data_IF_106873404895
#
_entry.id   IF_106873404895
#
_cell.length_a   1.000
_cell.length_b   1.000
_cell.length_c   1.000
_cell.angle_alpha   90.00
_cell.angle_beta   90.00
_cell.angle_gamma   90.00
#
_symmetry.space_group_name_H-M   'P 1'
#
loop_
_entity.id
_entity.type
_entity.pdbx_description
1 polymer ?
#
# COMPACT_ATOMS: atom_id res chain seq x y z
N UNK A 1 -44.01 -1.75 -4.70
CA UNK A 1 -42.64 -2.07 -4.91
C UNK A 1 -42.00 -1.22 -3.72
N UNK A 2 -40.93 -1.95 -3.27
CA UNK A 2 -40.17 -0.94 -2.19
C UNK A 2 -38.93 0.00 -2.73
N UNK A 3 -38.94 0.85 -3.14
CA UNK A 3 -38.03 1.88 -3.91
C UNK A 3 -36.92 1.41 -2.74
N UNK A 4 -36.08 1.36 -4.07
CA UNK A 4 -34.62 1.01 -3.92
C UNK A 4 -34.04 1.97 -2.37
N UNK A 5 -33.74 1.82 -1.48
CA UNK A 5 -33.22 2.41 -0.28
C UNK A 5 -32.20 3.48 -0.30
N UNK A 6 -32.43 4.32 -1.01
CA UNK A 6 -31.54 5.26 -1.85
C UNK A 6 -30.56 5.58 -0.85
N UNK A 7 -28.88 5.12 -1.36
CA UNK A 7 -27.91 5.21 -0.21
C UNK A 7 -27.31 6.68 0.11
N UNK A 8 -27.40 6.91 1.50
CA UNK A 8 -27.32 8.30 2.10
C UNK A 8 -25.89 8.81 1.36
N UNK A 9 -25.06 7.94 1.30
CA UNK A 9 -23.90 7.80 1.01
C UNK A 9 -23.53 8.65 -0.37
N UNK A 10 -24.09 7.65 -1.05
CA UNK A 10 -24.33 7.83 -2.52
C UNK A 10 -24.89 9.38 -2.88
N UNK A 11 -25.94 9.83 -2.46
CA UNK A 11 -26.69 10.78 -2.42
C UNK A 11 -25.74 12.45 -1.92
N UNK A 12 -25.00 11.87 -1.02
CA UNK A 12 -24.15 12.76 -0.45
C UNK A 12 -22.62 13.07 -1.58
N UNK A 13 -22.22 11.85 -2.19
CA UNK A 13 -21.20 11.89 -2.66
C UNK A 13 -21.26 12.58 -3.94
N UNK A 14 -22.35 12.02 -4.64
CA UNK A 14 -23.13 13.14 -5.95
C UNK A 14 -23.53 14.83 -5.40
N UNK A 15 -23.99 15.22 -4.76
CA UNK A 15 -24.26 16.18 -4.19
C UNK A 15 -22.91 17.12 -3.59
N UNK A 16 -21.86 16.84 -3.37
CA UNK A 16 -20.32 17.31 -2.94
C UNK A 16 -19.25 16.95 -4.43
N UNK A 17 -20.16 16.66 -5.49
CA UNK A 17 -19.67 16.61 -6.82
C UNK A 17 -18.05 15.96 -6.40
N UNK A 18 -17.90 14.41 -5.59
CA UNK A 18 -16.73 13.81 -6.17
C UNK A 18 -17.18 12.49 -6.77
N UNK A 19 -18.35 12.57 -6.82
CA UNK A 19 -18.79 11.10 -8.48
C UNK A 19 -19.81 11.69 -9.17
N UNK A 20 -20.19 11.68 -10.19
CA UNK A 20 -21.26 11.46 -11.07
C UNK A 20 -22.09 10.07 -10.88
N UNK A 21 -23.47 10.46 -11.36
CA UNK A 21 -24.47 9.62 -11.20
C UNK A 21 -24.22 8.42 -11.98
N UNK A 22 -23.57 8.61 -12.78
CA UNK A 22 -22.94 7.37 -13.63
C UNK A 22 -22.27 6.34 -12.95
N UNK A 23 -21.09 7.26 -12.24
CA UNK A 23 -20.25 6.68 -11.36
C UNK A 23 -20.75 6.16 -10.19
N UNK A 24 -21.53 6.63 -9.65
CA UNK A 24 -22.77 6.15 -8.40
C UNK A 24 -23.23 4.46 -9.18
N UNK A 25 -23.94 4.87 -10.17
CA UNK A 25 -24.45 4.09 -10.57
C UNK A 25 -23.52 2.64 -10.80
N UNK A 26 -21.95 2.59 -11.52
CA UNK A 26 -21.33 1.58 -11.24
C UNK A 26 -20.74 0.99 -9.92
N UNK A 27 -20.51 2.12 -9.11
CA UNK A 27 -20.29 1.48 -7.59
C UNK A 27 -21.58 0.70 -6.72
N UNK A 28 -22.83 0.94 -6.94
CA UNK A 28 -23.96 0.44 -6.72
C UNK A 28 -24.09 -1.16 -7.21
N UNK A 29 -23.95 -0.83 -8.50
CA UNK A 29 -23.72 -2.23 -9.34
C UNK A 29 -23.29 -3.82 -8.31
N UNK A 30 -21.53 -2.80 -8.08
CA UNK A 30 -20.72 -3.90 -7.54
C UNK A 30 -21.24 -3.79 -5.78
N UNK A 31 -21.85 -2.62 -5.39
CA UNK A 31 -22.31 -2.97 -4.31
C UNK A 31 -23.24 -4.11 -3.84
N UNK A 32 -24.13 -4.32 -5.19
CA UNK A 32 -24.97 -5.40 -4.61
C UNK A 32 -24.88 -6.50 -5.33
N UNK A 33 -23.52 -6.80 -6.13
CA UNK A 33 -23.11 -8.29 -6.42
C UNK A 33 -22.31 -8.70 -5.26
N UNK A 34 -21.35 -7.85 -4.69
CA UNK A 34 -19.88 -7.99 -3.99
C UNK A 34 -20.62 -7.97 -2.43
N UNK A 35 -21.65 -6.62 -1.80
CA UNK A 35 -22.02 -6.12 -0.34
C UNK A 35 -21.07 -5.44 0.04
N UNK A 36 -20.55 -5.22 1.47
CA UNK A 36 -19.54 -4.25 1.74
C UNK A 36 -20.48 -2.84 2.38
N UNK A 37 -19.11 -2.37 2.03
CA UNK A 37 -19.42 -0.35 2.06
C UNK A 37 -19.33 0.33 1.04
N UNK A 38 -20.31 0.96 0.66
CA UNK A 38 -20.08 1.96 -0.85
C UNK A 38 -18.90 3.29 -0.97
N UNK A 39 -18.54 3.42 0.53
CA UNK A 39 -17.24 4.51 0.55
C UNK A 39 -16.06 3.78 0.10
N UNK A 40 -16.16 2.02 0.46
CA UNK A 40 -14.68 1.77 0.33
C UNK A 40 -14.99 1.51 -1.23
N UNK A 41 -16.50 0.79 -1.79
CA UNK A 41 -15.97 0.00 -3.38
C UNK A 41 -15.52 1.40 -4.20
N UNK A 42 -16.27 2.91 -3.91
CA UNK A 42 -15.75 4.00 -4.60
C UNK A 42 -14.57 4.23 -4.48
N UNK A 43 -13.80 3.80 -3.23
CA UNK A 43 -12.05 4.02 -3.15
C UNK A 43 -11.61 2.74 -3.98
N UNK A 44 -11.99 1.70 -4.13
CA UNK A 44 -11.16 0.52 -4.60
C UNK A 44 -11.60 0.53 -6.22
N UNK A 45 -12.39 0.82 -7.11
CA UNK A 45 -12.90 1.44 -8.22
C UNK A 45 -11.77 2.48 -8.76
N UNK A 46 -11.32 3.11 -7.41
CA UNK A 46 -10.89 4.01 -7.71
C UNK A 46 -11.22 5.34 -8.33
N UNK A 47 -12.25 5.50 -7.88
CA UNK A 47 -13.43 6.83 -8.56
C UNK A 47 -12.96 7.80 -8.02
N UNK A 48 -12.78 8.15 -6.41
CA UNK A 48 -12.39 8.94 -5.74
C UNK A 48 -11.41 8.62 -4.83
N UNK A 49 -10.52 9.11 -4.39
CA UNK A 49 -9.23 8.80 -3.02
C UNK A 49 -10.28 8.87 -1.76
N UNK A 50 -9.91 8.20 -0.96
CA UNK A 50 -10.11 7.67 0.51
C UNK A 50 -10.56 9.02 1.54
N UNK A 51 -9.56 10.19 1.52
CA UNK A 51 -9.83 11.11 1.84
C UNK A 51 -10.40 11.66 1.26
N UNK A 52 -11.00 11.93 0.36
CA UNK A 52 -12.19 12.87 -0.47
C UNK A 52 -13.49 12.56 -0.58
N UNK A 53 -13.51 11.10 -0.18
CA UNK A 53 -14.38 10.55 -0.01
C UNK A 53 -15.00 10.58 1.46
N UNK A 54 -14.03 10.61 2.23
CA UNK A 54 -14.19 10.94 4.00
C UNK A 54 -14.65 12.43 4.33
N UNK A 55 -13.95 13.77 3.46
CA UNK A 55 -14.12 14.75 3.62
C UNK A 55 -15.71 15.24 3.28
N UNK A 56 -16.26 14.83 1.95
CA UNK A 56 -17.54 14.64 1.69
C UNK A 56 -18.75 14.15 2.52
N UNK A 57 -18.30 13.00 2.78
CA UNK A 57 -19.53 12.74 3.97
C UNK A 57 -19.45 13.44 5.58
N UNK A 58 -18.32 14.10 5.94
CA UNK A 58 -18.23 15.08 6.95
C UNK A 58 -18.89 15.97 6.78
N UNK A 59 -18.70 16.66 5.56
CA UNK A 59 -19.80 18.01 4.97
C UNK A 59 -20.66 17.72 5.20
N UNK A 60 -21.18 16.39 4.06
CA UNK A 60 -22.55 16.20 3.95
C UNK A 60 -23.48 15.93 5.36
N UNK A 61 -22.69 15.59 5.90
CA UNK A 61 -23.20 14.96 7.64
C UNK A 61 -23.39 16.41 8.59
N UNK A 62 -22.63 17.25 8.46
CA UNK A 62 -22.14 18.48 9.22
C UNK A 62 -21.32 17.22 10.81
N UNK A 63 -20.44 16.44 10.23
CA UNK A 63 -19.76 15.40 10.94
C UNK A 63 -18.25 16.05 11.16
N UNK A 64 -17.27 15.74 12.58
CA UNK A 64 -16.19 16.05 12.49
C UNK A 64 -15.22 15.03 11.66
N UNK A 65 -14.64 14.76 11.11
CA UNK A 65 -13.04 13.93 10.57
C UNK A 65 -12.48 13.60 11.51
N UNK A 66 -11.74 12.66 11.65
CA UNK A 66 -10.75 12.06 12.68
C UNK A 66 -9.82 11.38 11.92
N UNK A 67 -8.45 11.52 12.27
CA UNK A 67 -7.49 10.79 11.38
C UNK A 67 -6.83 10.00 12.48
N UNK A 68 -6.87 8.98 12.29
CA UNK A 68 -6.29 7.52 13.18
C UNK A 68 -4.62 7.50 13.53
N UNK A 69 -4.00 7.37 12.08
CA UNK A 69 -2.83 7.29 12.04
C UNK A 69 -1.92 7.62 13.37
N UNK A 70 -2.01 9.05 13.76
CA UNK A 70 -1.40 9.67 15.27
C UNK A 70 -1.88 9.68 16.20
N UNK A 71 -3.07 8.83 16.74
CA UNK A 71 -3.78 8.44 17.90
C UNK A 71 -2.95 7.73 18.96
N UNK A 72 -3.31 8.32 20.13
CA UNK A 72 -2.71 7.93 21.43
C UNK A 72 -3.59 6.38 22.02
N UNK A 73 -2.95 5.64 22.51
CA UNK A 73 -3.72 4.23 22.23
C UNK A 73 -4.48 4.25 23.97
N UNK A 74 -6.00 4.66 24.04
CA UNK A 74 -6.84 4.54 25.17
C UNK A 74 -7.44 3.02 25.25
N UNK A 75 -6.51 2.59 26.30
CA UNK A 75 -7.14 1.42 27.25
C UNK A 75 -8.41 1.10 27.44
N UNK A 76 -9.16 2.40 28.09
CA UNK A 76 -10.48 2.11 28.34
C UNK A 76 -11.25 1.73 27.38
N UNK A 77 -10.98 2.65 26.06
CA UNK A 77 -11.95 2.99 25.02
C UNK A 77 -12.01 2.05 24.56
N UNK A 78 -10.84 1.22 24.26
CA UNK A 78 -10.49 -0.38 23.32
C UNK A 78 -11.29 -1.69 23.70
N UNK A 79 -11.26 -1.44 25.32
CA UNK A 79 -11.82 -2.19 26.04
C UNK A 79 -13.50 -2.42 26.26
N UNK A 80 -13.70 -1.09 25.62
CA UNK A 80 -15.47 -0.95 25.45
C UNK A 80 -15.94 -1.40 24.37
N UNK A 81 -15.54 -1.91 23.23
CA UNK A 81 -15.76 -2.28 21.42
C UNK A 81 -14.71 -3.90 21.99
N UNK A 82 -15.53 -5.58 21.36
CA UNK A 82 -14.83 -6.08 20.88
C UNK A 82 -14.18 -5.80 19.54
N UNK A 83 -13.10 -6.48 19.15
CA UNK A 83 -12.09 -6.71 18.02
C UNK A 83 -13.17 -7.04 17.04
N UNK A 84 -13.44 -8.12 17.12
CA UNK A 84 -14.72 -8.62 16.23
C UNK A 84 -15.77 -7.64 15.65
N UNK A 85 -16.47 -7.17 16.56
CA UNK A 85 -17.31 -5.39 16.11
C UNK A 85 -16.85 -4.53 15.39
N UNK A 86 -15.53 -4.41 16.01
CA UNK A 86 -14.84 -3.29 15.40
C UNK A 86 -14.42 -3.59 13.99
N UNK A 87 -14.06 -5.01 14.01
CA UNK A 87 -14.07 -5.30 11.99
C UNK A 87 -15.06 -5.35 11.91
N UNK A 88 -16.16 -6.18 12.08
CA UNK A 88 -17.65 -6.42 11.18
C UNK A 88 -18.00 -5.29 10.92
N UNK A 89 -17.74 -4.21 12.01
CA UNK A 89 -18.71 -2.81 11.75
C UNK A 89 -17.96 -1.58 11.03
N UNK A 90 -16.37 -1.94 11.02
CA UNK A 90 -15.88 -0.67 10.33
C UNK A 90 -16.25 0.48 11.25
N UNK A 91 -15.67 -0.05 12.52
CA UNK A 91 -15.59 0.72 13.75
C UNK A 91 -14.25 1.18 14.50
N UNK A 92 -13.92 2.21 15.20
CA UNK A 92 -12.95 2.29 16.26
C UNK A 92 -13.20 3.17 17.08
N UNK A 93 -12.79 2.70 18.45
CA UNK A 93 -13.08 3.58 19.68
C UNK A 93 -11.73 4.41 19.86
N UNK A 94 -12.02 5.55 19.69
CA UNK A 94 -10.96 6.51 19.81
C UNK A 94 -10.26 7.17 21.43
N UNK A 95 -11.79 7.60 22.32
CA UNK A 95 -11.44 7.87 23.19
C UNK A 95 -12.19 7.92 24.43
N UNK A 96 -12.37 7.71 25.30
CA UNK A 96 -13.52 7.66 26.40
C UNK A 96 -13.31 8.86 27.04
N UNK A 97 -13.90 9.79 27.22
CA UNK A 97 -14.24 10.84 27.22
C UNK A 97 -15.57 10.63 29.16
N UNK A 98 -15.34 11.77 29.76
CA UNK A 98 -16.50 12.06 30.88
C UNK A 98 -15.92 11.05 31.87
N UNK A 99 -14.96 10.69 32.14
CA UNK A 99 -15.07 9.49 33.53
C UNK A 99 -15.76 7.73 32.89
N UNK A 100 -15.84 7.53 31.18
CA UNK A 100 -16.59 6.97 31.08
C UNK A 100 -17.67 6.75 30.67
N UNK A 101 -18.15 7.79 30.81
CA UNK A 101 -19.63 8.03 30.50
C UNK A 101 -20.05 8.72 28.60
N UNK A 102 -19.15 9.07 28.29
CA UNK A 102 -18.59 9.30 26.68
C UNK A 102 -17.43 8.88 25.36
N UNK A 103 -18.30 8.21 24.83
CA UNK A 103 -17.00 7.38 24.05
C UNK A 103 -17.26 7.91 22.61
N UNK A 104 -16.13 8.65 22.65
CA UNK A 104 -16.02 8.94 20.74
C UNK A 104 -15.75 7.63 20.04
N UNK A 105 -16.15 8.02 19.17
CA UNK A 105 -16.12 6.43 17.77
C UNK A 105 -16.07 7.09 16.60
N UNK A 106 -14.59 6.66 16.11
CA UNK A 106 -14.41 6.51 14.72
C UNK A 106 -14.97 5.52 14.06
N UNK A 107 -16.01 5.97 12.67
CA UNK A 107 -17.17 4.98 11.90
C UNK A 107 -17.02 5.47 10.46
N UNK A 108 -16.85 4.42 9.53
CA UNK A 108 -16.40 4.42 7.99
C UNK A 108 -17.69 4.79 7.38
N UNK A 109 -18.65 4.62 8.32
CA UNK A 109 -20.30 4.68 7.51
C UNK A 109 -21.16 5.24 8.82
N UNK A 110 -21.15 6.56 8.97
CA UNK A 110 -21.73 7.91 10.57
C UNK A 110 -23.23 6.98 9.84
N UNK A 111 -23.68 6.64 8.63
CA UNK A 111 -25.37 6.43 8.29
C UNK A 111 -26.01 5.28 8.67
N UNK A 112 -25.18 4.47 9.56
CA UNK A 112 -25.63 2.95 10.40
C UNK A 112 -25.84 3.50 11.77
N UNK A 113 -26.95 3.90 11.80
CA UNK A 113 -27.45 3.85 13.27
C UNK A 113 -27.54 2.55 14.32
N UNK A 114 -27.42 1.07 13.79
CA UNK A 114 -27.90 0.04 13.86
C UNK A 114 -26.53 -0.47 14.72
N UNK A 115 -25.61 -0.03 13.78
CA UNK A 115 -23.80 0.21 14.72
C UNK A 115 -23.91 1.18 15.47
N UNK A 116 -24.54 1.97 15.64
CA UNK A 116 -24.43 2.98 16.91
C UNK A 116 -24.73 2.61 17.85
N UNK A 117 -26.01 2.13 17.71
CA UNK A 117 -27.23 1.54 18.99
C UNK A 117 -26.65 0.52 20.06
N UNK A 118 -26.17 -0.81 18.76
CA UNK A 118 -24.82 -1.75 19.47
C UNK A 118 -23.95 -1.66 20.22
N UNK A 119 -23.28 -0.41 19.77
CA UNK A 119 -22.27 0.42 19.89
C UNK A 119 -22.14 0.73 21.53
N UNK A 120 -23.16 2.07 21.87
CA UNK A 120 -23.70 2.33 22.52
C UNK A 120 -24.60 1.65 23.37
N UNK A 121 -24.94 0.30 23.49
CA UNK A 121 -25.67 -0.49 24.11
C UNK A 121 -24.33 -1.21 24.77
N UNK A 122 -23.23 -2.13 24.20
CA UNK A 122 -22.28 -2.96 24.25
C UNK A 122 -21.25 -1.45 25.75
N UNK A 123 -21.01 -0.44 25.16
CA UNK A 123 -19.70 0.19 25.89
C UNK A 123 -20.68 0.77 27.67
N UNK A 124 -21.89 0.88 27.20
CA UNK A 124 -23.20 1.80 27.99
C UNK A 124 -22.97 3.40 28.38
N UNK A 125 -21.86 3.94 27.43
CA UNK A 125 -21.43 5.05 27.32
C UNK A 125 -22.51 5.94 26.35
N UNK A 126 -22.26 7.12 26.45
CA UNK A 126 -23.14 7.92 25.09
C UNK A 126 -21.92 7.87 24.06
N UNK A 127 -22.47 7.51 22.69
CA UNK A 127 -21.15 7.24 21.70
C UNK A 127 -21.55 8.70 20.63
N UNK A 128 -20.32 9.04 20.81
CA UNK A 128 -20.49 10.42 20.20
C UNK A 128 -19.52 9.77 18.48
N UNK A 129 -20.26 10.00 17.31
CA UNK A 129 -19.48 9.49 15.93
C UNK A 129 -18.72 10.25 15.72
N UNK A 130 -17.86 10.38 15.29
CA UNK A 130 -16.54 10.88 14.12
C UNK A 130 -16.78 10.21 12.98
N UNK A 131 -16.59 10.80 12.15
CA UNK A 131 -15.96 10.08 10.27
C UNK A 131 -14.19 9.96 10.37
N UNK A 132 -13.95 8.57 9.50
CA UNK A 132 -12.55 8.08 9.30
C UNK A 132 -12.96 7.71 7.90
N UNK A 133 -11.82 7.22 7.32
CA UNK A 133 -11.38 6.67 6.54
C UNK A 133 -11.43 4.91 6.58
N UNK A 134 -11.63 4.35 5.95
CA UNK A 134 -11.64 2.75 5.75
C UNK A 134 -10.90 1.82 6.29
N UNK A 135 -9.99 2.04 5.41
CA UNK A 135 -8.25 1.45 5.65
C UNK A 135 -7.46 1.90 6.78
N UNK A 136 -7.79 3.74 7.15
CA UNK A 136 -7.10 4.38 8.24
C UNK A 136 -8.17 3.34 9.68
N UNK A 137 -9.24 2.85 9.24
CA UNK A 137 -9.94 1.99 10.60
C UNK A 137 -9.58 0.68 10.94
N UNK A 138 -9.15 -0.22 9.41
CA UNK A 138 -8.52 -1.38 9.17
C UNK A 138 -7.07 -1.17 9.99
N UNK A 139 -6.62 -0.23 9.56
CA UNK A 139 -4.93 -0.13 9.56
C UNK A 139 -4.93 -0.12 11.35
N UNK A 140 -5.89 1.17 12.25
CA UNK A 140 -6.09 1.24 13.23
C UNK A 140 -6.09 0.00 14.01
N UNK A 141 -7.05 -1.06 13.88
CA UNK A 141 -7.35 -2.20 14.24
C UNK A 141 -6.51 -3.07 14.36
N UNK A 142 -5.69 -3.10 13.22
CA UNK A 142 -4.33 -4.06 13.14
C UNK A 142 -3.26 -3.26 14.11
N UNK A 143 -3.02 -2.02 14.43
CA UNK A 143 -1.92 -1.60 15.17
C UNK A 143 -2.36 -1.51 17.05
N UNK A 144 -3.34 -1.76 17.19
CA UNK A 144 -3.79 -1.48 18.68
C UNK A 144 -4.67 -2.36 19.19
N UNK A 145 -5.85 -3.20 18.38
CA UNK A 145 -6.41 -4.54 18.99
C UNK A 145 -5.14 -5.77 18.71
N UNK A 146 -4.31 -5.76 17.56
CA UNK A 146 -3.40 -6.78 17.46
C UNK A 146 -1.94 -6.65 17.57
N UNK A 147 -1.55 -5.23 17.71
CA UNK A 147 -0.05 -5.39 17.68
C UNK A 147 0.76 -5.36 16.37
N UNK A 148 0.07 -5.15 15.43
CA UNK A 148 0.68 -5.41 14.12
C UNK A 148 0.46 -4.28 13.36
N UNK A 149 1.78 -3.84 13.20
CA UNK A 149 2.38 -2.82 12.06
C UNK A 149 1.80 -3.28 10.50
N UNK A 150 0.53 -2.39 10.41
CA UNK A 150 0.15 -2.37 9.04
C UNK A 150 1.18 -2.30 7.32
N UNK A 151 0.95 -3.73 7.11
CA UNK A 151 2.02 -3.90 5.90
C UNK A 151 1.47 -3.07 4.82
N UNK A 152 1.97 -1.56 4.51
CA UNK A 152 1.20 -0.79 3.52
C UNK A 152 2.17 -1.04 2.54
N UNK A 153 1.00 -1.86 1.76
CA UNK A 153 1.41 -2.30 0.36
C UNK A 153 1.84 -0.94 -0.56
N UNK A 154 2.43 -0.13 -0.46
CA UNK A 154 3.51 0.92 -1.09
C UNK A 154 3.12 0.64 -2.78
N UNK A 155 2.39 0.86 -3.11
CA UNK A 155 2.43 0.35 -4.86
C UNK A 155 3.42 1.48 -5.40
N UNK A 156 4.81 0.58 -5.56
CA UNK A 156 5.96 0.94 -6.28
C UNK A 156 5.55 2.03 -7.40
N UNK A 157 5.92 3.58 -7.25
CA UNK A 157 5.98 4.58 -7.60
C UNK A 157 6.93 5.22 -8.48
N UNK A 158 7.62 4.86 -9.60
CA UNK A 158 8.77 5.18 -9.61
C UNK A 158 8.99 6.49 -10.32
N UNK A 159 7.82 7.72 -9.73
CA UNK A 159 8.53 8.62 -10.10
C UNK A 159 8.40 10.24 -8.69
N UNK A 160 8.82 9.75 -7.93
CA UNK A 160 9.74 10.88 -6.82
C UNK A 160 11.20 10.81 -6.77
N UNK A 161 11.48 11.51 -7.45
CA UNK A 161 13.09 12.13 -7.81
C UNK A 161 12.33 13.58 -8.31
N UNK A 162 12.04 14.02 -7.19
CA UNK A 162 12.46 15.63 -6.59
C UNK A 162 12.39 15.46 -5.27
N UNK A 163 13.93 16.35 -4.95
CA UNK A 163 14.62 16.88 -3.74
C UNK A 163 13.30 17.77 -3.17
N UNK A 164 13.40 17.44 -1.89
CA UNK A 164 12.82 18.19 -0.46
C UNK A 164 13.57 17.78 0.47
N UNK A 165 14.95 18.08 0.95
CA UNK A 165 15.12 18.08 2.20
C UNK A 165 14.29 19.03 3.59
N UNK A 166 13.85 18.09 4.21
CA UNK A 166 13.70 18.25 5.59
C UNK A 166 14.01 17.55 6.75
N UNK A 167 15.02 18.43 7.44
CA UNK A 167 15.56 17.79 8.49
C UNK A 167 14.63 17.45 9.35
N UNK A 168 14.81 16.21 10.79
CA UNK A 168 14.14 16.08 11.88
C UNK A 168 15.27 15.27 12.09
N UNK A 169 15.49 16.13 13.81
CA UNK A 169 16.62 15.11 14.59
C UNK A 169 16.02 14.08 15.47
N UNK A 170 16.91 12.58 15.12
CA UNK A 170 16.66 11.86 15.97
C UNK A 170 17.62 11.03 16.88
N UNK A 171 17.91 11.43 17.93
CA UNK A 171 18.79 11.09 19.16
C UNK A 171 18.32 9.58 19.62
N UNK A 172 19.11 8.23 18.97
CA UNK A 172 19.45 7.24 19.83
C UNK A 172 20.46 6.95 20.12
N UNK A 173 21.08 6.13 21.40
CA UNK A 173 22.26 5.87 21.73
C UNK A 173 23.05 4.77 20.63
N UNK A 174 24.42 5.02 20.79
CA UNK A 174 25.30 3.62 20.28
C UNK A 174 25.58 2.97 20.86
N UNK A 175 25.29 1.90 20.30
CA UNK A 175 25.48 0.37 20.66
C UNK A 175 26.79 0.25 19.65
N UNK A 176 27.72 -0.22 20.74
CA UNK A 176 29.07 -0.51 20.61
C UNK A 176 29.33 -1.78 19.64
N UNK A 177 29.50 -1.80 18.06
CA UNK A 177 29.49 -3.05 17.47
C UNK A 177 30.95 -3.24 17.39
N UNK A 178 31.44 -4.35 17.14
CA UNK A 178 33.04 -4.58 17.06
C UNK A 178 32.83 -5.71 16.23
N UNK A 179 33.48 -5.14 15.15
CA UNK A 179 33.54 -6.06 13.86
C UNK A 179 35.37 -6.84 13.64
N UNK A 180 35.31 -8.38 13.91
CA UNK A 180 36.75 -8.78 14.11
C UNK A 180 37.07 -9.73 12.95
N UNK A 181 38.33 -9.73 12.12
CA UNK A 181 38.62 -10.91 10.97
C UNK A 181 39.04 -11.95 11.65
N UNK A 182 39.21 -13.07 11.01
CA UNK A 182 39.22 -14.68 11.37
C UNK A 182 40.44 -14.52 11.84
N UNK A 183 41.26 -13.51 11.36
CA UNK A 183 42.73 -14.03 12.41
C UNK A 183 42.54 -12.99 13.49
N UNK A 184 41.66 -12.85 14.32
CA UNK A 184 41.25 -12.42 15.44
C UNK A 184 41.71 -10.75 16.02
N UNK A 185 42.22 -9.87 14.57
CA UNK A 185 42.78 -8.35 15.08
C UNK A 185 41.56 -7.72 14.63
N UNK A 186 41.05 -6.75 15.91
CA UNK A 186 40.58 -5.77 14.79
C UNK A 186 40.62 -4.58 14.24
N UNK A 187 40.08 -4.46 13.37
CA UNK A 187 40.49 -3.34 11.84
C UNK A 187 39.59 -1.92 12.19
N UNK A 188 38.18 -1.82 12.78
CA UNK A 188 37.88 -0.50 12.57
C UNK A 188 37.13 -0.77 14.37
N UNK A 189 37.06 0.50 14.56
CA UNK A 189 36.57 0.76 16.22
C UNK A 189 35.61 2.41 16.30
N UNK A 190 35.37 3.04 15.47
CA UNK A 190 34.72 4.07 15.15
C UNK A 190 34.12 4.48 13.56
N UNK A 191 32.79 4.59 13.25
CA UNK A 191 32.44 5.27 12.23
C UNK A 191 32.75 6.69 11.75
N UNK A 192 33.53 7.24 12.61
CA UNK A 192 33.92 8.44 12.39
C UNK A 192 35.05 8.78 11.77
N UNK A 193 35.96 7.65 11.69
CA UNK A 193 37.33 8.04 10.96
C UNK A 193 37.06 7.30 9.28
N UNK A 194 35.72 7.62 8.67
CA UNK A 194 35.87 7.66 7.46
C UNK A 194 35.32 9.14 6.50
N UNK A 195 37.00 9.81 6.42
CA UNK A 195 36.60 10.73 5.55
C UNK A 195 35.43 11.16 4.38
N UNK A 196 35.06 11.80 4.20
CA UNK A 196 34.46 11.98 2.74
C UNK A 196 34.86 12.98 2.23
N UNK A 197 35.45 12.99 0.84
CA UNK A 197 36.41 13.94 -0.32
C UNK A 197 35.45 14.97 -0.83
N UNK A 198 35.36 16.10 0.00
CA UNK A 198 34.93 17.11 -0.89
C UNK A 198 35.18 18.28 -0.20
N UNK A 199 36.35 19.49 -0.03
CA UNK A 199 36.66 20.96 -0.09
C UNK A 199 37.94 21.45 -0.67
N UNK A 200 38.12 22.62 -1.04
CA UNK A 200 38.67 23.24 -1.86
C UNK A 200 39.83 23.96 -2.07
N UNK A 201 40.81 23.65 -2.74
CA UNK A 201 41.88 24.86 -3.31
C UNK A 201 42.23 25.40 -5.00
N UNK A 202 41.66 26.55 -5.14
CA UNK A 202 42.95 27.09 -6.26
C UNK A 202 43.53 26.90 -7.23
N UNK A 203 43.10 27.16 -8.63
CA UNK A 203 44.06 27.26 -9.71
C UNK A 203 44.98 27.93 -9.84
N UNK A 204 46.13 28.03 -10.83
CA UNK A 204 45.92 28.15 -12.46
C UNK A 204 47.11 26.46 -12.95
N UNK A 205 47.66 26.80 -14.08
CA UNK A 205 47.40 27.41 -15.25
C UNK A 205 47.29 26.26 -16.68
N UNK A 206 47.12 26.80 -17.76
CA UNK A 206 46.59 25.67 -18.71
C UNK A 206 47.81 25.18 -19.63
N UNK A 207 47.14 24.38 -20.63
CA UNK A 207 48.29 23.92 -21.88
C UNK A 207 49.35 22.89 -21.73
N UNK A 208 49.47 22.09 -22.86
CA UNK A 208 49.21 21.88 -23.96
C UNK A 208 48.44 20.30 -24.41
N UNK A 209 48.35 20.03 -25.41
CA UNK A 209 47.23 18.90 -25.55
C UNK A 209 47.62 17.77 -26.73
N UNK A 210 47.73 16.90 -26.20
CA UNK A 210 47.95 15.11 -27.15
C UNK A 210 47.37 14.34 -26.08
N UNK A 211 47.07 12.99 -26.27
CA UNK A 211 46.66 12.68 -27.76
C UNK A 211 45.55 11.16 -27.09
N UNK A 212 44.20 11.24 -28.43
CA UNK A 212 43.55 10.54 -28.15
C UNK A 212 43.13 9.17 -28.18
N UNK A 213 42.37 8.38 -28.15
CA UNK A 213 42.06 7.18 -28.33
C UNK A 213 43.02 5.48 -27.96
N UNK A 214 42.52 4.82 -27.89
CA UNK A 214 41.22 3.94 -27.99
C UNK A 214 40.67 3.39 -26.62
N UNK A 215 39.24 3.34 -27.16
CA UNK A 215 38.23 2.66 -25.88
C UNK A 215 37.98 1.05 -26.41
N UNK A 216 37.70 0.22 -25.31
CA UNK A 216 36.95 -1.12 -25.62
C UNK A 216 36.92 -1.54 -23.99
N UNK A 217 36.36 -2.37 -23.31
CA UNK A 217 34.66 -2.59 -24.31
C UNK A 217 33.61 -2.72 -23.56
N UNK A 218 32.56 -2.18 -24.08
CA UNK A 218 31.71 -2.76 -25.16
C UNK A 218 30.57 -3.81 -24.69
N UNK A 219 29.72 -4.18 -23.12
CA UNK A 219 28.52 -4.52 -23.14
C UNK A 219 26.91 -3.90 -23.93
N UNK A 220 26.44 -5.31 -25.08
CA UNK A 220 25.85 -4.17 -25.66
C UNK A 220 24.54 -4.44 -25.01
N UNK A 221 23.71 -3.59 -25.60
CA UNK A 221 21.91 -3.18 -25.21
C UNK A 221 21.47 -3.94 -26.24
N UNK A 222 20.27 -4.45 -25.05
CA UNK A 222 19.01 -5.18 -26.23
C UNK A 222 18.28 -4.39 -26.68
N UNK A 223 18.62 -3.18 -26.92
CA UNK A 223 18.47 -2.14 -28.07
C UNK A 223 19.27 -2.20 -29.60
N UNK A 224 20.32 -2.47 -29.08
CA UNK A 224 21.41 -2.42 -30.27
C UNK A 224 21.07 -3.88 -30.68
N UNK A 225 20.91 -4.97 -30.38
CA UNK A 225 20.70 -6.68 -30.71
C UNK A 225 19.25 -6.49 -31.49
N UNK A 226 18.77 -5.67 -31.74
CA UNK A 226 17.57 -5.63 -31.73
C UNK A 226 17.25 -5.39 -33.21
N UNK A 227 18.68 -3.66 -33.69
CA UNK A 227 18.91 -3.24 -34.47
C UNK A 227 19.47 -4.08 -35.78
N UNK A 228 20.64 -4.80 -35.38
CA UNK A 228 21.92 -5.58 -35.71
C UNK A 228 20.69 -6.91 -36.58
N UNK A 229 19.94 -7.26 -35.72
CA UNK A 229 19.64 -8.71 -36.36
C UNK A 229 18.38 -8.19 -37.57
N UNK A 230 17.72 -7.01 -37.04
CA UNK A 230 16.80 -6.38 -38.55
C UNK A 230 17.48 -5.65 -39.60
N UNK A 231 18.80 -5.73 -39.17
CA UNK A 231 19.59 -5.28 -41.02
C UNK A 231 20.50 -6.53 -41.15
N UNK A 232 20.08 -7.24 -41.34
CA UNK A 232 20.44 -8.87 -41.45
C UNK A 232 21.90 -9.48 -40.92
N UNK A 233 22.41 -8.77 -40.01
CA UNK A 233 23.51 -9.25 -39.55
C UNK A 233 23.41 -10.49 -39.09
N UNK A 234 24.69 -11.91 -39.08
CA UNK A 234 24.53 -12.82 -38.38
C UNK A 234 24.98 -12.65 -37.07
N UNK A 235 23.95 -13.14 -35.59
CA UNK A 235 24.92 -12.66 -34.69
C UNK A 235 26.07 -13.67 -34.23
N UNK A 236 26.97 -13.18 -34.50
CA UNK A 236 28.60 -13.80 -33.53
C UNK A 236 28.60 -13.31 -32.02
N UNK A 237 27.36 -14.28 -31.44
CA UNK A 237 27.16 -13.61 -29.87
C UNK A 237 27.39 -15.50 -29.77
N UNK A 238 28.61 -16.11 -29.40
CA UNK A 238 29.15 -16.91 -28.38
C UNK A 238 28.72 -17.13 -26.99
N UNK A 239 27.17 -17.42 -26.78
CA UNK A 239 26.53 -17.52 -25.42
C UNK A 239 27.11 -17.58 -24.36
N UNK A 240 27.41 -16.57 -23.75
CA UNK A 240 28.33 -16.31 -22.28
C UNK A 240 27.31 -17.41 -21.26
N UNK A 241 28.72 -17.94 -20.28
CA UNK A 241 28.51 -19.28 -19.44
C UNK A 241 27.59 -18.32 -18.29
N UNK A 242 27.73 -17.47 -18.32
CA UNK A 242 26.43 -16.37 -17.21
C UNK A 242 25.27 -16.03 -17.98
N UNK A 243 24.82 -15.95 -19.58
CA UNK A 243 23.67 -16.01 -19.90
C UNK A 243 23.06 -17.18 -20.01
N UNK A 244 23.97 -17.92 -20.44
CA UNK A 244 22.93 -19.36 -19.82
C UNK A 244 22.61 -19.73 -18.76
N UNK A 245 23.41 -19.69 -17.62
CA UNK A 245 22.95 -19.61 -16.59
C UNK A 245 21.73 -18.81 -16.08
N UNK A 246 21.52 -16.85 -16.32
CA UNK A 246 20.45 -16.17 -16.57
C UNK A 246 19.25 -17.22 -17.08
N UNK A 247 19.11 -17.75 -18.28
CA UNK A 247 18.45 -18.41 -19.10
C UNK A 247 17.83 -19.65 -18.17
N UNK A 248 18.60 -20.64 -17.64
CA UNK A 248 18.36 -21.87 -16.66
C UNK A 248 17.41 -21.39 -15.74
N UNK A 249 18.01 -20.26 -14.95
CA UNK A 249 17.21 -19.68 -13.80
C UNK A 249 15.99 -18.97 -13.94
N UNK A 250 16.04 -18.62 -15.42
CA UNK A 250 14.51 -17.99 -15.65
C UNK A 250 13.41 -19.52 -16.20
N UNK A 251 14.05 -19.97 -16.83
CA UNK A 251 13.11 -21.43 -16.92
C UNK A 251 12.64 -22.17 -15.93
N UNK A 252 13.50 -22.25 -15.24
CA UNK A 252 13.20 -22.99 -13.85
C UNK A 252 12.26 -22.11 -12.81
N UNK A 253 12.36 -21.05 -12.69
CA UNK A 253 10.83 -20.03 -12.43
C UNK A 253 9.72 -19.73 -13.00
N UNK A 254 9.97 -19.74 -14.59
CA UNK A 254 8.85 -20.36 -15.60
C UNK A 254 7.98 -21.76 -14.93
N UNK A 255 8.91 -22.92 -15.03
CA UNK A 255 8.59 -23.95 -14.12
C UNK A 255 7.95 -24.21 -13.40
N UNK A 256 8.30 -23.49 -12.42
CA UNK A 256 7.95 -23.39 -10.61
C UNK A 256 6.64 -22.65 -10.86
N UNK A 257 6.95 -21.70 -11.57
CA UNK A 257 5.44 -20.76 -11.85
C UNK A 257 4.21 -21.48 -12.47
N UNK A 258 4.74 -22.21 -13.29
CA UNK A 258 3.67 -23.13 -13.92
C UNK A 258 2.81 -23.95 -13.32
N UNK A 259 3.73 -24.72 -12.95
CA UNK A 259 3.24 -26.11 -11.30
C UNK A 259 2.61 -25.25 -10.48
N UNK A 260 2.83 -24.42 -9.46
CA UNK A 260 1.90 -23.54 -9.01
C UNK A 260 0.60 -23.19 -9.36
N UNK A 261 0.48 -22.76 -10.23
CA UNK A 261 -0.96 -22.49 -11.06
C UNK A 261 -1.49 -23.37 -11.52
N UNK A 262 -0.59 -24.57 -12.00
CA UNK A 262 -1.58 -25.67 -12.25
C UNK A 262 -2.43 -26.18 -10.80
N UNK A 263 -1.38 -26.65 -9.92
CA UNK A 263 -2.05 -26.99 -8.61
C UNK A 263 -2.95 -26.33 -7.85
N UNK A 264 -2.91 -24.62 -7.94
CA UNK A 264 -4.05 -23.76 -7.41
C UNK A 264 -5.67 -24.28 -8.63
N UNK A 265 -5.37 -24.34 -9.63
CA UNK A 265 -6.28 -24.46 -10.58
C UNK A 265 -7.16 -25.70 -10.16
N UNK A 266 -6.45 -26.87 -10.21
CA UNK A 266 -6.70 -28.18 -9.92
C UNK A 266 -7.74 -28.27 -8.17
N UNK A 267 -6.87 -27.33 -7.60
CA UNK A 267 -7.63 -27.11 -6.12
C UNK A 267 -8.60 -25.96 -6.50
N UNK A 268 -8.83 -25.36 -7.12
CA UNK A 268 -10.33 -24.89 -6.87
C UNK A 268 -11.28 -25.45 -7.68
N UNK A 269 -10.75 -26.09 -8.77
CA UNK A 269 -11.94 -26.97 -9.48
C UNK A 269 -12.21 -28.34 -8.13
N UNK A 270 -11.70 -28.52 -7.53
CA UNK A 270 -11.68 -29.65 -6.26
C UNK A 270 -13.01 -28.80 -5.03
N UNK A 271 -12.81 -27.66 -5.22
CA UNK A 271 -13.33 -26.61 -4.01
C UNK A 271 -14.71 -26.39 -4.99
N UNK A 272 -14.51 -27.21 -6.31
CA UNK A 272 -16.52 -26.37 -7.09
C UNK A 272 -16.22 -24.57 -7.37
N UNK A 273 -15.10 -24.31 -6.85
CA UNK A 273 -15.24 -22.53 -7.13
C UNK A 273 -14.97 -22.37 -9.19
N UNK A 274 -14.67 -22.94 -9.44
CA UNK A 274 -14.48 -22.88 -11.08
C UNK A 274 -14.97 -24.23 -11.77
N UNK A 275 -15.87 -23.86 -12.43
CA UNK A 275 -16.61 -25.15 -13.32
C UNK A 275 -15.35 -25.27 -14.59
N UNK A 276 -15.06 -26.38 -15.13
CA UNK A 276 -14.00 -26.72 -15.92
C UNK A 276 -14.89 -25.76 -17.70
N UNK A 277 -15.96 -25.52 -17.91
CA UNK A 277 -16.69 -24.87 -19.14
C UNK A 277 -16.02 -23.59 -19.06
N UNK A 278 -16.29 -23.05 -17.46
CA UNK A 278 -15.62 -21.50 -17.63
C UNK A 278 -14.26 -21.13 -18.39
N UNK A 279 -13.29 -22.05 -17.51
CA UNK A 279 -12.10 -21.78 -18.10
C UNK A 279 -11.66 -22.36 -19.11
N UNK A 280 -12.21 -23.39 -19.82
CA UNK A 280 -11.99 -23.02 -20.93
C UNK A 280 -12.72 -22.30 -22.26
N UNK A 281 -13.61 -21.62 -21.59
CA UNK A 281 -13.79 -20.54 -22.69
C UNK A 281 -13.03 -19.29 -22.33
N UNK A 282 -12.18 -19.04 -21.12
CA UNK A 282 -11.54 -18.01 -21.10
C UNK A 282 -9.89 -18.07 -21.54
N UNK A 283 -9.82 -19.57 -21.75
CA UNK A 283 -8.20 -20.10 -21.92
C UNK A 283 -8.76 -19.66 -24.08
N UNK A 284 -9.59 -19.74 -24.40
CA UNK A 284 -9.65 -19.77 -26.07
C UNK A 284 -10.02 -18.64 -26.69
N UNK A 285 -9.57 -17.21 -25.87
CA UNK A 285 -8.88 -15.75 -25.98
C UNK A 285 -7.20 -15.98 -26.47
#
# INVERSE_FOLDING_TARGET
>A
MASPSRNRIGDILVKARVIDDLQLRSALATFDQWGGRLSRIVADLGLASEDTVTEAICQGLGMQRVQLGNITRDAGALARVDITLAEQKGVFPVSLKDNGKTLVLAMADPTDLGTLDQVAQRSRARVVPMVAGEREIEHAILRHYRNQEPVISTRFNPSRNTSSETQAPVDEPEDEFKVVDMSGKTVVKRIADIVPPDSPATAPAPRPAEKLAPAAAAGSSAADILDEILTGGAPSSEWTEEDLQRLQTLQQNQEKSSKILRALLELLLEKGQLQQRELAARMRL
#
